data_IF_981729248738
#
_entry.id   IF_981729248738
#
_cell.length_a   1.000
_cell.length_b   1.000
_cell.length_c   1.000
_cell.angle_alpha   90.00
_cell.angle_beta   90.00
_cell.angle_gamma   90.00
#
_symmetry.space_group_name_H-M   'P 1'
#
loop_
_entity.id
_entity.type
_entity.pdbx_description
1 polymer ?
#
# COMPACT_ATOMS: atom_id res chain seq x y z
N UNK A 1 26.79 25.72 -24.26
CA UNK A 1 27.08 23.96 -23.62
C UNK A 1 26.06 23.72 -23.06
N UNK A 2 25.46 22.78 -23.97
CA UNK A 2 24.28 21.80 -23.49
C UNK A 2 24.73 20.72 -22.82
N UNK A 3 25.12 20.77 -21.16
CA UNK A 3 25.82 20.02 -20.56
C UNK A 3 24.43 18.53 -21.01
N UNK A 4 24.78 17.42 -21.60
CA UNK A 4 23.75 16.44 -21.08
C UNK A 4 23.86 15.68 -19.34
N UNK A 5 22.55 15.77 -18.77
CA UNK A 5 22.77 15.30 -17.29
C UNK A 5 23.06 13.95 -18.11
N UNK A 6 23.67 13.15 -16.94
CA UNK A 6 23.83 11.80 -17.17
C UNK A 6 22.27 11.26 -16.65
N UNK A 7 21.60 11.80 -16.04
CA UNK A 7 20.31 11.38 -15.71
C UNK A 7 19.36 11.26 -16.22
N UNK A 8 19.45 12.08 -17.36
CA UNK A 8 18.76 12.30 -18.45
C UNK A 8 17.70 11.15 -19.30
N UNK A 9 18.93 10.31 -19.26
CA UNK A 9 18.93 9.13 -20.39
C UNK A 9 18.77 7.78 -19.80
N UNK A 10 17.45 8.12 -18.08
CA UNK A 10 17.20 6.99 -17.51
C UNK A 10 15.64 6.92 -18.06
N UNK A 11 15.43 5.61 -18.39
CA UNK A 11 14.14 4.93 -18.81
C UNK A 11 12.76 5.62 -18.00
N UNK A 12 11.66 6.09 -18.69
CA UNK A 12 10.81 6.66 -17.59
C UNK A 12 10.88 7.94 -17.07
N UNK A 13 11.94 8.53 -17.23
CA UNK A 13 11.64 10.03 -17.01
C UNK A 13 10.68 11.04 -17.47
N UNK A 14 10.57 10.63 -18.93
CA UNK A 14 9.96 10.87 -19.97
C UNK A 14 8.18 11.10 -19.78
N UNK A 15 7.70 10.15 -18.94
CA UNK A 15 6.62 9.62 -18.78
C UNK A 15 6.51 10.84 -17.21
N UNK A 16 7.16 10.94 -16.21
CA UNK A 16 7.01 11.29 -14.87
C UNK A 16 7.32 13.07 -14.59
N UNK A 17 8.00 13.28 -15.79
CA UNK A 17 7.84 15.48 -15.59
C UNK A 17 6.75 15.66 -16.16
N UNK A 18 6.35 15.52 -16.91
CA UNK A 18 5.09 15.95 -17.16
C UNK A 18 3.95 16.03 -16.28
N UNK A 19 4.30 14.77 -15.51
CA UNK A 19 3.06 14.73 -13.96
C UNK A 19 3.52 15.67 -12.90
N UNK A 20 4.94 15.85 -12.49
CA UNK A 20 5.30 16.70 -11.57
C UNK A 20 4.98 18.11 -11.97
N UNK A 21 5.34 18.43 -13.30
CA UNK A 21 5.03 20.07 -13.92
C UNK A 21 3.64 20.11 -13.83
N UNK A 22 2.44 19.60 -13.83
CA UNK A 22 1.01 19.52 -14.15
C UNK A 22 0.43 19.51 -12.48
N UNK A 23 1.18 19.29 -11.55
CA UNK A 23 0.60 18.41 -10.17
C UNK A 23 1.55 19.31 -8.84
N UNK A 24 2.62 20.03 -9.24
CA UNK A 24 3.37 20.82 -8.46
C UNK A 24 3.69 22.67 -8.75
N UNK A 25 3.26 22.93 -7.96
CA UNK A 25 3.74 24.27 -7.75
C UNK A 25 4.87 24.97 -7.22
N UNK A 26 5.28 26.33 -7.28
CA UNK A 26 6.21 26.95 -6.07
C UNK A 26 5.83 27.21 -5.22
N UNK A 27 6.29 26.34 -3.95
CA UNK A 27 5.73 26.98 -2.72
C UNK A 27 6.38 28.43 -1.89
N UNK A 28 6.60 28.92 -3.00
CA UNK A 28 7.08 30.59 -2.57
C UNK A 28 5.72 31.16 -3.32
N UNK A 29 5.69 31.22 -4.28
CA UNK A 29 4.97 31.88 -5.39
C UNK A 29 3.63 31.69 -6.11
N UNK A 30 3.36 29.96 -5.57
CA UNK A 30 2.58 29.35 -6.69
C UNK A 30 2.63 29.16 -8.05
N UNK A 31 3.48 30.16 -8.76
CA UNK A 31 3.59 29.57 -10.00
C UNK A 31 4.06 27.66 -10.64
N UNK A 32 3.65 27.67 -11.57
CA UNK A 32 3.74 26.01 -12.37
C UNK A 32 5.31 25.76 -12.85
N UNK A 33 5.60 24.59 -12.70
CA UNK A 33 7.26 24.24 -13.24
C UNK A 33 6.74 24.31 -14.43
N UNK A 34 7.60 24.65 -15.55
CA UNK A 34 7.74 23.74 -17.18
C UNK A 34 8.62 22.56 -17.03
N UNK A 35 8.82 22.12 -17.62
CA UNK A 35 9.62 20.32 -17.94
C UNK A 35 10.35 21.23 -17.87
N UNK A 36 11.02 21.78 -18.93
CA UNK A 36 12.30 22.05 -18.93
C UNK A 36 12.90 22.80 -18.14
N UNK A 37 12.59 23.14 -16.90
CA UNK A 37 12.83 23.39 -15.30
C UNK A 37 12.88 22.33 -14.70
N UNK A 38 12.55 20.76 -14.74
CA UNK A 38 12.42 20.08 -13.74
C UNK A 38 14.01 18.97 -14.80
N UNK A 39 14.23 18.59 -13.24
CA UNK A 39 15.68 18.24 -13.46
C UNK A 39 15.89 16.50 -12.78
N UNK A 40 15.81 15.73 -13.07
CA UNK A 40 15.32 14.11 -12.39
C UNK A 40 16.77 13.99 -11.75
N UNK A 41 17.76 13.83 -10.72
CA UNK A 41 18.53 14.17 -10.07
C UNK A 41 18.96 12.58 -9.40
N UNK A 42 17.73 11.75 -9.09
CA UNK A 42 18.28 10.65 -8.48
C UNK A 42 16.47 9.56 -8.52
N UNK A 43 17.31 8.27 -9.13
CA UNK A 43 15.79 7.84 -8.97
C UNK A 43 16.33 6.16 -7.89
N UNK A 44 15.34 5.96 -6.76
CA UNK A 44 14.91 4.97 -5.90
C UNK A 44 13.65 3.93 -6.37
N UNK A 45 13.79 2.91 -5.52
CA UNK A 45 12.23 1.89 -6.07
C UNK A 45 11.22 2.05 -5.88
N UNK A 46 10.83 3.41 -4.60
CA UNK A 46 9.59 3.71 -4.18
C UNK A 46 9.96 5.39 -4.87
N UNK A 47 10.67 5.83 -5.84
CA UNK A 47 9.93 7.44 -5.94
C UNK A 47 11.89 7.88 -7.25
N UNK A 48 11.24 9.32 -7.10
CA UNK A 48 12.72 10.52 -7.98
C UNK A 48 12.54 11.98 -6.91
N UNK A 49 14.02 11.96 -7.13
CA UNK A 49 14.45 13.62 -6.57
C UNK A 49 14.27 13.87 -7.58
N UNK A 50 13.46 15.19 -7.80
CA UNK A 50 13.33 16.38 -8.67
C UNK A 50 14.72 17.61 -7.93
N UNK A 51 15.24 18.22 -8.83
CA UNK A 51 15.30 19.43 -8.93
C UNK A 51 14.57 20.37 -9.85
N UNK A 52 13.91 21.45 -8.97
CA UNK A 52 12.82 22.06 -9.91
C UNK A 52 13.25 23.45 -9.61
N UNK A 53 13.60 24.41 -10.84
CA UNK A 53 14.14 25.86 -10.92
C UNK A 53 12.98 26.82 -11.11
N UNK A 54 12.27 27.50 -10.45
CA UNK A 54 11.20 28.51 -10.87
C UNK A 54 11.87 29.43 -11.45
N UNK A 55 10.84 29.80 -12.62
CA UNK A 55 11.13 31.17 -13.00
C UNK A 55 10.82 32.30 -12.82
N UNK A 56 9.47 32.47 -12.24
CA UNK A 56 8.99 33.49 -11.90
C UNK A 56 10.18 34.06 -10.13
N UNK A 57 10.31 33.46 -9.41
CA UNK A 57 11.10 33.88 -8.25
C UNK A 57 12.31 33.01 -8.41
N UNK A 58 12.83 32.85 -9.20
CA UNK A 58 14.18 32.77 -9.60
C UNK A 58 14.69 30.88 -8.37
N UNK A 59 13.51 30.26 -7.41
CA UNK A 59 13.97 29.93 -6.19
C UNK A 59 14.03 28.49 -6.96
N UNK A 60 15.27 27.76 -6.49
CA UNK A 60 15.44 26.23 -7.10
C UNK A 60 15.17 25.28 -5.64
N UNK A 61 14.60 24.04 -5.52
CA UNK A 61 13.89 23.18 -4.94
C UNK A 61 13.94 21.72 -5.08
N UNK A 62 15.12 20.87 -3.98
CA UNK A 62 15.07 19.46 -3.91
C UNK A 62 13.55 18.88 -3.85
N UNK A 63 12.96 18.44 -4.54
CA UNK A 63 11.73 17.35 -4.33
C UNK A 63 12.17 16.05 -3.86
N UNK A 64 11.09 15.25 -3.60
CA UNK A 64 11.21 13.62 -3.26
C UNK A 64 9.72 13.23 -3.67
N UNK A 65 9.46 12.71 -4.97
CA UNK A 65 8.43 12.35 -5.07
C UNK A 65 8.24 10.54 -5.38
N UNK A 66 7.08 10.26 -4.68
CA UNK A 66 6.79 8.89 -4.65
C UNK A 66 5.49 8.98 -5.72
N UNK A 67 5.74 7.90 -6.67
CA UNK A 67 4.49 7.19 -7.62
C UNK A 67 4.00 6.43 -7.41
N UNK A 68 3.27 6.10 -6.95
CA UNK A 68 2.30 4.65 -6.81
C UNK A 68 1.57 4.30 -7.85
N UNK A 69 2.49 3.54 -9.02
CA UNK A 69 1.39 3.25 -10.27
C UNK A 69 0.47 2.16 -9.09
N UNK A 70 -0.68 2.59 -9.74
CA UNK A 70 -1.88 1.52 -9.31
C UNK A 70 -1.39 0.57 -10.86
N UNK A 71 -1.08 0.93 -11.47
CA UNK A 71 -0.79 -0.08 -13.00
C UNK A 71 -0.01 -0.91 -12.89
N UNK A 72 0.81 -1.37 -12.30
CA UNK A 72 2.06 -2.13 -12.44
C UNK A 72 2.31 -2.76 -10.77
N UNK A 73 1.99 -2.34 -9.83
CA UNK A 73 2.23 -3.50 -9.05
C UNK A 73 1.40 -3.52 -7.46
N UNK A 74 -0.09 -4.28 -7.93
CA UNK A 74 -0.27 -5.34 -7.49
C UNK A 74 0.83 -6.70 -6.86
N UNK A 75 2.35 -6.32 -6.90
CA UNK A 75 3.27 -7.12 -6.36
C UNK A 75 4.15 -5.95 -5.72
N UNK A 76 3.76 -6.09 -4.34
CA UNK A 76 4.60 -6.21 -3.11
C UNK A 76 5.24 -4.89 -3.13
N UNK A 77 4.41 -3.67 -2.62
CA UNK A 77 4.42 -3.27 -1.11
C UNK A 77 4.09 -4.22 -0.28
N UNK A 78 5.53 -4.68 0.36
CA UNK A 78 4.86 -5.61 1.63
C UNK A 78 3.86 -4.97 2.01
N UNK A 79 2.77 -5.83 2.12
CA UNK A 79 2.14 -5.21 3.48
C UNK A 79 2.53 -5.82 4.86
N UNK A 80 2.70 -5.07 5.71
CA UNK A 80 2.98 -5.91 7.07
C UNK A 80 2.73 -7.41 7.08
N UNK A 81 3.62 -7.67 7.25
CA UNK A 81 3.78 -9.28 7.41
C UNK A 81 2.76 -9.79 8.27
N UNK A 82 1.89 -9.66 8.24
CA UNK A 82 0.55 -9.95 9.08
C UNK A 82 0.43 -11.43 8.20
N UNK A 83 0.46 -12.63 9.21
CA UNK A 83 0.24 -14.20 8.88
C UNK A 83 -1.45 -14.29 8.70
N UNK A 84 -1.96 -13.02 8.31
CA UNK A 84 -3.27 -13.44 7.66
C UNK A 84 -3.77 -13.00 6.56
N UNK A 85 -4.41 -14.46 5.91
CA UNK A 85 -4.77 -14.39 4.46
C UNK A 85 -6.08 -13.50 4.33
N UNK A 86 -6.04 -12.91 2.54
CA UNK A 86 -7.02 -12.19 2.44
C UNK A 86 -8.10 -12.39 2.81
N UNK A 87 -8.58 -13.71 2.86
CA UNK A 87 -10.36 -14.22 2.96
C UNK A 87 -10.26 -14.00 4.81
N UNK A 88 -9.34 -14.14 5.69
CA UNK A 88 -9.61 -13.81 6.98
C UNK A 88 -9.78 -12.18 7.28
N UNK A 89 -8.75 -11.37 6.19
CA UNK A 89 -8.94 -10.29 6.46
C UNK A 89 -10.12 -9.26 6.10
N UNK A 90 -11.21 -9.84 5.09
CA UNK A 90 -12.31 -9.57 4.77
C UNK A 90 -13.27 -10.23 5.71
N UNK A 91 -13.13 -11.19 6.34
CA UNK A 91 -14.32 -11.38 7.72
C UNK A 91 -13.98 -10.85 9.07
N UNK A 92 -12.47 -10.43 8.85
CA UNK A 92 -12.46 -9.29 9.79
C UNK A 92 -13.03 -7.94 9.64
N UNK A 93 -13.25 -7.45 8.29
CA UNK A 93 -13.82 -6.38 8.22
C UNK A 93 -15.72 -6.36 8.19
N UNK A 94 -15.89 -7.32 7.83
CA UNK A 94 -17.73 -7.75 7.92
C UNK A 94 -17.85 -7.87 9.23
N UNK A 95 -16.57 -8.22 10.62
CA UNK A 95 -17.37 -8.13 11.47
C UNK A 95 -17.48 -7.31 12.21
N UNK A 96 -17.32 -5.97 11.88
CA UNK A 96 -17.97 -4.65 12.45
C UNK A 96 -16.47 -3.93 12.95
N UNK A 97 -16.90 -2.30 14.33
CA UNK A 97 -16.15 -2.17 14.97
C UNK A 97 -16.11 -2.65 16.56
N UNK A 98 -14.79 -2.95 16.46
CA UNK A 98 -15.27 -3.55 18.23
C UNK A 98 -16.43 -2.74 18.86
N UNK A 99 -17.40 -3.59 19.88
CA UNK A 99 -18.46 -2.75 20.67
C UNK A 99 -17.75 -3.13 22.17
N UNK A 100 -18.62 -2.59 22.87
CA UNK A 100 -18.55 -2.45 24.62
C UNK A 100 -18.62 -4.02 25.25
N UNK A 101 -19.60 -4.73 24.54
CA UNK A 101 -20.11 -5.95 24.76
C UNK A 101 -18.71 -6.99 24.70
N UNK A 102 -17.90 -6.88 23.37
CA UNK A 102 -16.83 -7.60 22.63
C UNK A 102 -15.70 -7.67 24.02
N UNK A 103 -15.38 -6.30 24.49
CA UNK A 103 -14.33 -6.23 25.66
C UNK A 103 -14.84 -7.24 26.59
N UNK A 104 -16.15 -6.76 27.11
CA UNK A 104 -16.54 -7.64 28.55
C UNK A 104 -16.45 -8.84 28.56
N UNK A 105 -16.83 -9.78 27.13
CA UNK A 105 -17.15 -10.95 27.06
C UNK A 105 -15.28 -11.37 27.26
N UNK A 106 -14.48 -10.54 26.67
CA UNK A 106 -13.07 -11.27 26.26
C UNK A 106 -12.79 -11.24 28.31
N UNK A 107 -13.08 -9.87 28.60
CA UNK A 107 -12.48 -9.76 30.01
C UNK A 107 -13.02 -11.01 30.61
N UNK A 108 -14.38 -11.44 30.92
CA UNK A 108 -14.84 -12.58 31.21
C UNK A 108 -14.69 -14.23 30.45
N UNK A 109 -14.02 -14.01 29.59
CA UNK A 109 -12.78 -15.12 29.17
C UNK A 109 -11.87 -15.50 29.85
N UNK A 110 -10.77 -14.35 29.97
CA UNK A 110 -9.59 -14.20 30.74
C UNK A 110 -9.69 -14.62 32.11
N UNK A 111 -10.79 -14.09 32.64
CA UNK A 111 -10.82 -14.05 34.15
C UNK A 111 -11.14 -15.58 34.31
N UNK A 112 -11.94 -16.28 33.51
CA UNK A 112 -12.21 -17.78 33.98
C UNK A 112 -11.08 -18.80 33.12
N UNK A 113 -10.44 -18.41 32.58
CA UNK A 113 -9.02 -19.05 31.83
C UNK A 113 -8.59 -19.66 32.35
N UNK A 114 -8.36 -21.15 32.49
CA UNK A 114 -7.62 -21.85 33.11
C UNK A 114 -6.78 -22.41 33.01
N UNK A 115 -5.74 -21.81 32.02
CA UNK A 115 -4.53 -22.01 31.10
C UNK A 115 -4.41 -23.02 30.10
N UNK A 116 -5.66 -23.20 29.79
CA UNK A 116 -5.35 -24.58 29.08
C UNK A 116 -7.10 -24.39 27.66
N UNK A 117 -5.94 -24.45 26.47
CA UNK A 117 -6.83 -24.30 25.31
C UNK A 117 -7.44 -25.65 24.48
N UNK A 118 -7.11 -27.01 25.44
CA UNK A 118 -7.21 -28.05 24.80
C UNK A 118 -8.70 -28.15 24.62
N UNK A 119 -9.77 -27.49 25.17
CA UNK A 119 -11.14 -27.37 25.16
C UNK A 119 -10.76 -26.87 23.36
N UNK A 120 -10.78 -25.78 23.11
CA UNK A 120 -10.42 -24.89 22.20
C UNK A 120 -10.21 -25.87 20.63
N UNK A 121 -9.28 -26.12 21.24
CA UNK A 121 -8.25 -26.98 20.22
C UNK A 121 -9.66 -27.86 19.27
N UNK A 122 -9.88 -28.73 20.62
CA UNK A 122 -10.82 -29.98 20.65
C UNK A 122 -12.07 -29.53 19.68
N UNK A 123 -12.85 -28.31 20.08
CA UNK A 123 -13.87 -27.95 19.24
C UNK A 123 -13.77 -27.55 17.85
N UNK A 124 -12.76 -27.41 17.40
CA UNK A 124 -11.85 -26.49 15.94
C UNK A 124 -12.18 -27.97 15.03
N UNK A 125 -11.77 -28.66 15.62
CA UNK A 125 -11.90 -30.23 14.77
C UNK A 125 -12.89 -31.03 14.50
N UNK A 126 -13.90 -30.27 15.20
CA UNK A 126 -15.24 -30.70 14.96
C UNK A 126 -16.08 -30.25 13.64
N UNK A 127 -15.39 -28.78 13.54
CA UNK A 127 -15.87 -28.01 12.83
C UNK A 127 -15.89 -27.83 11.29
N UNK A 128 -14.23 -28.55 10.94
CA UNK A 128 -13.42 -28.89 10.17
C UNK A 128 -14.27 -30.16 9.30
N UNK A 129 -14.26 -31.02 10.40
CA UNK A 129 -15.30 -32.38 9.64
C UNK A 129 -16.67 -32.67 8.88
N UNK A 130 -17.45 -31.47 9.60
CA UNK A 130 -18.59 -31.49 9.34
C UNK A 130 -18.92 -30.64 7.87
N UNK A 131 -17.99 -29.34 7.53
CA UNK A 131 -18.21 -29.25 6.25
C UNK A 131 -17.53 -29.99 4.91
N UNK A 132 -17.12 -31.30 4.84
CA UNK A 132 -16.67 -32.43 4.03
C UNK A 132 -17.62 -33.17 3.34
N UNK A 133 -18.74 -32.67 4.14
CA UNK A 133 -19.49 -34.23 3.39
C UNK A 133 -20.72 -33.62 2.57
N UNK A 134 -20.64 -32.65 2.17
CA UNK A 134 -22.04 -31.56 0.91
C UNK A 134 -21.42 -31.51 -0.08
N UNK A 135 -20.27 -32.31 -1.39
CA UNK A 135 -20.33 -31.94 -2.15
C UNK A 135 -19.58 -33.79 -3.14
N UNK A 136 -21.21 -34.49 -3.17
CA UNK A 136 -21.37 -35.31 -4.29
C UNK A 136 -21.81 -34.94 -5.66
N UNK A 137 -20.32 -34.74 -6.74
CA UNK A 137 -20.55 -34.56 -8.09
C UNK A 137 -21.24 -35.28 -8.40
N UNK A 138 -22.99 -35.36 -9.10
CA UNK A 138 -23.24 -35.88 -10.03
C UNK A 138 -22.76 -36.15 -11.45
N UNK A 139 -22.34 -36.74 -11.51
CA UNK A 139 -21.43 -36.91 -13.55
C UNK A 139 -22.78 -37.79 -13.97
N UNK A 140 -24.07 -37.40 -14.89
CA UNK A 140 -25.04 -38.01 -16.10
C UNK A 140 -23.46 -38.15 -17.04
N UNK A 141 -23.81 -39.38 -17.95
CA UNK A 141 -23.11 -39.56 -18.52
C UNK A 141 -23.99 -39.69 -19.98
#
# INVERSE_FOLDING_TARGET
>A
MSGYNFFDSWSGNEEIVPDISRLVHCPFCGADYMESNITIVARFDSGYVGHLNCRECQNTIMASFAFTSEKNDRKSEKPFLIDVKMNEMIDFIKKGPVQDDDILDFYKNIKNFKGDFSEIIKNNKKSILKGSKNGRIQTDS
#
